data_IF_539832437250
#
_entry.id   IF_539832437250
#
_cell.length_a   1.000
_cell.length_b   1.000
_cell.length_c   1.000
_cell.angle_alpha   90.00
_cell.angle_beta   90.00
_cell.angle_gamma   90.00
#
_symmetry.space_group_name_H-M   'P 1'
#
loop_
_entity.id
_entity.type
_entity.pdbx_description
1 polymer ?
#
# COMPACT_ATOMS: atom_id res chain seq x y z
N UNK A 1 8.94 17.32 16.23
CA UNK A 1 7.32 17.45 16.53
C UNK A 1 6.56 16.37 15.84
N UNK A 2 5.72 16.04 17.05
CA UNK A 2 5.51 14.53 17.02
C UNK A 2 3.91 14.71 16.29
N UNK A 3 4.39 14.22 14.63
CA UNK A 3 3.28 14.19 14.26
C UNK A 3 2.38 13.73 14.72
N UNK A 4 0.58 13.95 14.60
CA UNK A 4 -0.33 12.85 14.92
C UNK A 4 -0.71 12.96 13.92
N UNK A 5 -1.56 11.34 13.58
CA UNK A 5 -2.54 11.04 12.41
C UNK A 5 -3.47 11.63 13.06
N UNK A 6 -4.78 12.07 12.06
CA UNK A 6 -5.95 13.15 11.49
C UNK A 6 -6.87 11.76 11.09
N UNK A 7 -8.15 12.27 11.58
CA UNK A 7 -9.05 11.61 10.50
C UNK A 7 -10.06 12.19 9.98
N UNK A 8 -10.81 12.45 8.35
CA UNK A 8 -11.70 12.62 7.51
C UNK A 8 -12.59 11.95 7.57
N UNK A 9 -14.17 13.12 7.79
CA UNK A 9 -14.85 12.18 8.06
C UNK A 9 -15.52 11.99 6.30
N UNK A 10 -16.16 11.09 6.01
CA UNK A 10 -16.61 10.98 4.59
C UNK A 10 -18.11 10.59 4.38
N UNK A 11 -18.88 10.32 5.67
CA UNK A 11 -20.25 10.38 5.81
C UNK A 11 -20.77 8.63 5.35
N UNK A 12 -21.80 8.55 5.10
CA UNK A 12 -22.11 7.21 4.33
C UNK A 12 -21.80 7.16 3.02
N UNK A 13 -20.33 6.16 3.36
CA UNK A 13 -19.79 5.63 1.78
C UNK A 13 -20.09 4.30 0.97
N UNK A 14 -20.52 4.88 -0.05
CA UNK A 14 -20.88 3.09 -0.98
C UNK A 14 -19.57 2.74 -1.66
N UNK A 15 -19.71 1.71 -1.52
CA UNK A 15 -18.30 0.71 -1.71
C UNK A 15 -19.01 -0.02 -3.32
N UNK A 16 -17.69 0.02 -4.26
CA UNK A 16 -18.32 -0.86 -5.32
C UNK A 16 -18.41 -2.42 -4.91
N UNK A 17 -18.57 -3.34 -3.72
CA UNK A 17 -19.25 -4.44 -3.87
C UNK A 17 -20.93 -3.96 -3.18
N UNK A 18 -21.36 -2.93 -2.92
CA UNK A 18 -22.98 -3.11 -3.12
C UNK A 18 -23.19 -2.93 -2.00
N UNK A 19 -22.32 -2.46 -0.57
CA UNK A 19 -22.52 -2.35 0.93
C UNK A 19 -22.06 -0.78 0.46
N UNK A 20 -22.50 -0.25 2.28
CA UNK A 20 -22.26 1.28 2.45
C UNK A 20 -21.48 0.77 3.74
N UNK A 21 -20.86 1.90 4.45
CA UNK A 21 -20.11 2.14 5.47
C UNK A 21 -20.78 3.32 5.76
N UNK A 22 -21.57 3.42 7.01
CA UNK A 22 -21.76 4.43 7.53
C UNK A 22 -20.91 4.71 8.26
N UNK A 23 -20.90 6.12 8.39
CA UNK A 23 -20.15 7.21 9.20
C UNK A 23 -18.73 6.90 8.65
N UNK A 24 -18.71 6.42 7.39
CA UNK A 24 -17.09 6.68 7.03
C UNK A 24 -15.91 8.06 7.30
N UNK A 25 -14.76 6.81 7.48
CA UNK A 25 -13.82 7.76 7.66
C UNK A 25 -12.38 7.12 7.13
N UNK A 26 -11.70 8.24 6.70
CA UNK A 26 -10.59 7.93 6.67
C UNK A 26 -8.88 8.31 7.38
N UNK A 27 -8.09 7.58 8.06
CA UNK A 27 -6.85 8.04 8.49
C UNK A 27 -5.90 8.71 7.72
N UNK A 28 -5.26 9.64 8.45
CA UNK A 28 -4.31 10.20 7.57
C UNK A 28 -3.29 10.95 8.04
N UNK A 29 -1.89 11.59 7.55
CA UNK A 29 -0.90 12.41 8.23
C UNK A 29 -0.55 13.26 7.13
N UNK A 30 -0.42 14.35 7.91
CA UNK A 30 0.49 16.21 6.92
C UNK A 30 1.69 16.01 7.67
N UNK A 31 2.69 16.28 6.53
CA UNK A 31 4.15 16.87 7.10
C UNK A 31 4.36 17.54 6.00
N UNK A 32 4.41 18.59 6.64
CA UNK A 32 4.91 19.89 5.32
C UNK A 32 3.68 20.35 5.38
N UNK A 33 3.47 21.92 4.56
CA UNK A 33 2.88 22.79 3.93
C UNK A 33 2.25 22.82 2.60
N UNK A 34 0.92 22.92 2.40
CA UNK A 34 0.62 22.65 1.19
C UNK A 34 0.17 23.96 0.91
N UNK A 35 0.49 24.00 -0.77
CA UNK A 35 0.39 25.21 -1.28
C UNK A 35 -1.00 25.40 -1.63
N UNK A 36 -1.77 26.74 -1.51
CA UNK A 36 -2.81 27.48 -1.98
C UNK A 36 -3.61 26.56 -2.76
N UNK A 37 -2.66 26.40 -4.01
CA UNK A 37 -3.09 25.33 -5.05
C UNK A 37 -3.06 24.03 -4.98
N UNK A 38 -2.57 23.56 -4.18
CA UNK A 38 -2.14 22.07 -4.09
C UNK A 38 -1.13 21.59 -4.97
N UNK A 39 -0.50 22.59 -5.62
CA UNK A 39 0.72 21.78 -6.57
C UNK A 39 1.70 21.20 -6.26
N UNK A 40 1.97 20.88 -4.64
CA UNK A 40 2.94 20.41 -3.83
C UNK A 40 2.47 19.10 -3.26
N UNK A 41 1.39 18.85 -3.38
CA UNK A 41 0.72 17.70 -2.87
C UNK A 41 1.45 16.57 -3.41
N UNK A 42 2.21 15.61 -2.37
CA UNK A 42 2.60 14.34 -2.76
C UNK A 42 1.56 13.32 -1.94
N UNK A 43 0.92 12.53 -2.76
CA UNK A 43 0.01 11.27 -2.07
C UNK A 43 0.58 9.90 -1.71
N UNK A 44 0.78 9.78 -0.37
CA UNK A 44 1.67 8.50 -0.02
C UNK A 44 -0.02 7.24 0.55
N UNK A 45 -0.64 6.57 -0.31
CA UNK A 45 -1.08 5.40 0.11
C UNK A 45 -0.88 4.73 0.85
N UNK A 46 -1.10 4.15 1.97
CA UNK A 46 -0.66 3.21 2.74
C UNK A 46 -0.50 1.46 2.45
N UNK A 47 0.21 0.81 2.69
CA UNK A 47 0.24 -0.73 2.70
C UNK A 47 -0.04 -1.45 3.75
N UNK A 48 -0.35 -2.67 3.16
CA UNK A 48 -0.92 -3.53 3.94
C UNK A 48 -0.05 -3.78 5.48
N UNK A 49 -0.77 -3.89 6.58
CA UNK A 49 -0.73 -3.55 8.00
C UNK A 49 -0.03 -2.64 8.41
N UNK A 50 -0.12 -1.25 7.65
CA UNK A 50 0.76 0.02 7.56
C UNK A 50 -0.30 0.65 8.32
N UNK A 51 0.20 1.92 9.53
CA UNK A 51 -0.22 2.54 10.01
C UNK A 51 0.25 3.77 9.21
N UNK A 52 -0.37 4.91 8.83
CA UNK A 52 0.14 6.02 8.45
C UNK A 52 1.42 6.68 8.96
N UNK A 53 1.87 6.84 10.17
CA UNK A 53 2.83 6.98 11.26
C UNK A 53 3.97 5.95 10.70
N UNK A 54 3.88 4.93 10.02
CA UNK A 54 4.53 3.83 9.77
C UNK A 54 5.52 4.05 8.37
N UNK A 55 4.92 5.33 7.55
CA UNK A 55 5.13 5.90 6.71
C UNK A 55 6.02 7.15 6.40
N UNK A 56 5.90 7.79 7.61
CA UNK A 56 6.55 8.90 7.69
C UNK A 56 8.15 9.44 7.89
N UNK A 57 8.69 8.45 7.50
CA UNK A 57 10.18 8.15 7.50
C UNK A 57 10.61 8.62 6.19
N UNK A 58 9.48 8.49 4.99
CA UNK A 58 10.07 8.99 4.12
C UNK A 58 9.83 10.77 3.60
N UNK A 59 9.36 11.33 4.97
CA UNK A 59 9.91 12.87 5.19
C UNK A 59 11.34 12.81 5.62
N UNK A 60 12.02 13.68 5.00
CA UNK A 60 13.82 13.68 4.86
C UNK A 60 14.38 12.59 4.26
N UNK A 61 14.05 11.35 4.38
CA UNK A 61 14.40 10.42 3.54
C UNK A 61 14.67 10.15 2.08
N UNK A 62 13.03 10.22 1.59
CA UNK A 62 12.88 10.96 0.18
C UNK A 62 12.61 12.20 -0.54
N UNK A 63 11.72 12.52 0.21
CA UNK A 63 10.86 13.87 0.13
C UNK A 63 11.27 14.50 1.07
N UNK A 64 11.52 16.41 0.55
CA UNK A 64 12.17 17.52 1.62
C UNK A 64 10.91 17.84 2.01
N UNK A 65 10.22 18.18 3.46
CA UNK A 65 9.14 18.69 3.82
C UNK A 65 8.94 20.29 3.31
N UNK A 66 10.31 20.75 3.63
CA UNK A 66 10.30 22.36 3.10
C UNK A 66 9.96 22.56 2.07
N UNK A 67 9.39 21.54 0.83
CA UNK A 67 9.19 22.08 -0.96
C UNK A 67 8.12 20.95 -0.86
N UNK A 68 7.59 19.85 0.00
CA UNK A 68 6.99 19.58 -1.04
C UNK A 68 5.77 18.56 0.53
N UNK A 69 4.09 19.11 0.36
CA UNK A 69 3.36 18.37 1.23
C UNK A 69 3.09 17.13 1.14
N UNK A 70 3.62 16.38 1.99
CA UNK A 70 3.62 14.92 2.19
C UNK A 70 1.86 14.73 2.37
N UNK A 71 1.17 13.97 1.95
CA UNK A 71 -0.18 13.33 2.50
C UNK A 71 0.07 11.81 2.99
N UNK A 72 0.27 11.48 3.44
CA UNK A 72 0.18 9.67 4.10
C UNK A 72 -1.55 9.34 3.91
N UNK A 73 -1.75 8.61 3.20
CA UNK A 73 -3.07 8.38 3.63
C UNK A 73 -3.92 6.52 3.68
N UNK A 74 -4.15 6.64 4.91
CA UNK A 74 -4.88 5.38 5.08
C UNK A 74 -5.47 4.79 4.27
N UNK A 75 -6.08 3.34 4.14
CA UNK A 75 -7.04 2.40 3.52
C UNK A 75 -8.02 1.86 4.73
N UNK A 76 -9.36 2.04 3.95
CA UNK A 76 -10.35 1.24 4.64
C UNK A 76 -9.63 -0.54 4.99
N UNK A 77 -10.18 -0.85 6.25
CA UNK A 77 -9.91 -1.78 7.01
C UNK A 77 -8.56 -2.00 7.92
N UNK A 78 -7.82 -0.92 7.52
CA UNK A 78 -6.66 -0.79 8.24
C UNK A 78 -6.36 -0.69 9.89
N UNK A 79 -7.73 -0.29 10.60
CA UNK A 79 -7.99 -0.66 11.57
C UNK A 79 -8.06 1.06 12.27
N UNK A 80 -7.53 1.86 11.76
CA UNK A 80 -7.39 3.41 11.90
C UNK A 80 -8.72 3.68 11.20
N UNK A 81 -8.82 4.09 9.61
CA UNK A 81 -9.72 3.90 8.73
C UNK A 81 -11.03 3.10 9.39
N UNK A 82 -11.97 3.53 9.08
CA UNK A 82 -12.84 2.21 9.23
C UNK A 82 -13.27 1.14 8.64
N UNK A 83 -13.11 0.42 9.37
CA UNK A 83 -12.77 -1.39 9.74
C UNK A 83 -13.56 -1.99 10.22
N UNK A 84 -13.52 -3.49 9.97
CA UNK A 84 -14.12 -4.54 10.68
C UNK A 84 -14.21 -4.34 12.36
N UNK A 85 -12.51 -4.06 12.90
CA UNK A 85 -12.20 -3.87 14.31
C UNK A 85 -13.27 -2.93 15.05
N UNK A 86 -13.83 -1.79 14.55
CA UNK A 86 -14.59 -0.84 14.70
C UNK A 86 -15.92 -1.03 14.08
N UNK A 87 -16.77 -2.36 13.97
CA UNK A 87 -18.13 -2.51 13.42
C UNK A 87 -18.05 -1.74 11.80
N UNK A 88 -17.70 -1.19 11.36
CA UNK A 88 -18.30 -0.31 10.40
C UNK A 88 -18.15 -1.00 9.55
N UNK A 89 -17.50 -2.34 8.76
CA UNK A 89 -17.99 -2.97 8.04
C UNK A 89 -17.82 -4.32 7.98
N UNK A 90 -18.24 -5.16 7.81
CA UNK A 90 -17.70 -6.77 7.61
C UNK A 90 -16.93 -7.37 6.93
N UNK A 91 -17.07 -9.04 6.77
CA UNK A 91 -15.91 -9.68 6.11
C UNK A 91 -16.73 -10.23 4.89
N UNK A 92 -15.23 -10.79 3.66
CA UNK A 92 -15.99 -11.31 2.34
C UNK A 92 -17.06 -12.57 2.17
N UNK A 93 -17.04 -13.41 3.97
CA UNK A 93 -17.43 -14.08 4.12
C UNK A 93 -19.58 -13.57 4.36
N UNK A 94 -19.76 -11.92 4.63
CA UNK A 94 -20.48 -11.44 4.52
C UNK A 94 -20.82 -10.53 3.37
N UNK A 95 -19.80 -10.62 2.07
CA UNK A 95 -19.77 -9.96 0.80
C UNK A 95 -19.73 -8.72 1.03
N UNK A 96 -18.81 -8.55 2.02
CA UNK A 96 -17.71 -6.76 2.10
C UNK A 96 -16.39 -7.14 1.14
N UNK A 97 -16.12 -6.49 -0.05
CA UNK A 97 -14.44 -6.43 -0.16
C UNK A 97 -14.77 -5.44 -0.49
N UNK A 98 -13.42 -4.50 0.07
CA UNK A 98 -13.17 -3.39 -0.28
C UNK A 98 -12.51 -3.16 -1.51
N UNK A 99 -12.43 -2.56 -2.58
CA UNK A 99 -11.43 -2.24 -3.73
C UNK A 99 -10.24 -1.00 -3.53
N UNK A 100 -9.36 -1.22 -4.37
CA UNK A 100 -8.62 0.06 -4.30
C UNK A 100 -9.12 1.34 -4.62
N UNK A 101 -10.48 0.88 -5.88
CA UNK A 101 -10.92 2.20 -5.90
C UNK A 101 -11.85 3.04 -4.83
N UNK A 102 -12.21 2.14 -3.87
CA UNK A 102 -13.01 2.75 -3.41
C UNK A 102 -11.97 3.62 -2.05
N UNK A 103 -10.82 2.91 -1.95
CA UNK A 103 -9.72 3.64 -1.02
C UNK A 103 -9.62 5.20 -2.11
N UNK A 104 -9.00 4.87 -3.07
CA UNK A 104 -8.91 5.86 -4.42
C UNK A 104 -9.71 7.02 -4.30
N UNK A 105 -11.01 6.76 -4.10
CA UNK A 105 -12.42 7.72 -4.44
C UNK A 105 -12.67 8.08 -3.04
N UNK A 106 -12.26 7.67 -1.83
CA UNK A 106 -11.70 7.96 -0.41
C UNK A 106 -10.78 8.84 -0.20
N UNK A 107 -9.84 8.61 -0.66
CA UNK A 107 -8.56 9.16 -0.80
C UNK A 107 -8.49 11.01 -1.57
N UNK A 108 -9.31 10.80 -2.59
CA UNK A 108 -9.27 11.99 -3.48
C UNK A 108 -10.52 12.71 -2.85
N UNK A 109 -11.60 12.73 -1.88
CA UNK A 109 -12.46 13.38 -1.00
C UNK A 109 -11.73 13.86 -0.20
N UNK A 110 -10.55 12.86 0.80
CA UNK A 110 -10.49 13.63 1.79
C UNK A 110 -9.23 14.86 0.83
N UNK A 111 -8.60 15.01 -0.14
CA UNK A 111 -7.74 16.05 -0.77
C UNK A 111 -8.12 17.23 -1.20
N UNK A 112 -9.48 16.88 -1.88
CA UNK A 112 -10.11 18.07 -1.99
C UNK A 112 -10.94 18.90 -1.07
N UNK A 113 -11.12 18.10 0.03
CA UNK A 113 -11.72 18.71 1.04
C UNK A 113 -11.23 18.95 2.47
N UNK A 114 -9.83 18.70 1.97
CA UNK A 114 -8.97 19.12 3.28
C UNK A 114 -8.36 20.15 2.71
N UNK A 115 -7.88 20.02 1.45
CA UNK A 115 -6.43 20.41 1.15
C UNK A 115 -6.97 21.58 -0.67
N UNK A 116 -8.46 21.58 -0.88
CA UNK A 116 -8.58 22.23 -2.06
C UNK A 116 -7.69 21.48 -3.23
N UNK A 117 -7.54 20.54 -3.09
CA UNK A 117 -6.43 20.06 -4.13
C UNK A 117 -7.52 19.69 -5.32
N UNK A 118 -7.02 19.96 -6.61
CA UNK A 118 -8.04 19.71 -7.85
C UNK A 118 -6.73 18.83 -8.80
N UNK A 119 -5.37 18.81 -8.33
CA UNK A 119 -4.46 17.47 -8.74
C UNK A 119 -3.13 17.46 -8.00
N UNK A 120 -2.34 16.39 -7.96
CA UNK A 120 -0.91 15.82 -7.41
C UNK A 120 -0.25 16.25 -7.94
N UNK A 121 1.12 16.46 -7.50
CA UNK A 121 2.42 16.71 -7.98
C UNK A 121 2.86 15.12 -8.08
N UNK A 122 2.58 14.05 -6.96
CA UNK A 122 2.69 12.82 -7.49
C UNK A 122 1.99 11.91 -6.22
N UNK A 123 1.56 10.92 -7.09
CA UNK A 123 0.97 9.24 -5.93
C UNK A 123 2.17 8.52 -5.83
N UNK A 124 3.10 8.72 -4.63
CA UNK A 124 4.19 7.70 -4.10
C UNK A 124 3.72 6.36 -3.73
N UNK A 125 3.54 5.21 -3.92
CA UNK A 125 2.96 3.64 -3.18
C UNK A 125 4.49 2.72 -3.10
N UNK A 126 4.22 2.19 -2.25
CA UNK A 126 5.15 0.91 -2.14
C UNK A 126 4.26 -0.42 -1.32
N UNK A 127 4.04 -1.17 -2.18
CA UNK A 127 3.26 -2.52 -2.13
C UNK A 127 2.08 -2.51 -2.18
N UNK A 128 1.03 -2.41 -1.57
CA UNK A 128 -0.19 -2.10 -1.71
C UNK A 128 -0.93 -0.77 -1.69
N UNK A 129 0.38 0.08 -1.64
CA UNK A 129 0.10 1.48 -1.83
C UNK A 129 0.50 1.79 -3.69
N UNK A 130 1.59 1.07 -3.91
CA UNK A 130 1.87 1.04 -5.38
C UNK A 130 0.28 0.23 -6.17
N UNK A 131 -0.42 -0.54 -5.85
CA UNK A 131 -1.07 -0.97 -6.26
C UNK A 131 -2.52 0.52 -6.44
N UNK A 132 -2.79 0.73 -5.20
CA UNK A 132 -3.43 2.33 -5.44
C UNK A 132 -2.70 3.37 -6.14
N UNK A 133 -1.22 3.48 -6.23
CA UNK A 133 -0.77 4.66 -7.19
C UNK A 133 -1.13 4.05 -8.43
N UNK A 134 -1.61 2.97 -8.80
CA UNK A 134 -1.59 2.32 -9.93
C UNK A 134 -3.45 2.50 -10.96
N UNK A 135 -3.70 2.53 -9.88
CA UNK A 135 -5.33 2.71 -9.56
C UNK A 135 -5.36 3.97 -9.67
N UNK A 136 -5.12 4.65 -8.93
CA UNK A 136 -4.79 6.39 -8.96
C UNK A 136 -4.69 6.64 -10.33
N UNK A 137 -3.91 6.45 -11.21
CA UNK A 137 -3.49 6.70 -12.73
C UNK A 137 -4.14 6.47 -13.57
N UNK A 138 -5.24 4.98 -13.54
CA UNK A 138 -6.11 4.43 -14.12
C UNK A 138 -7.58 5.23 -14.14
N UNK A 139 -7.62 5.42 -12.96
CA UNK A 139 -9.23 6.43 -12.90
C UNK A 139 -9.48 7.38 -12.66
N UNK A 140 -8.51 8.25 -12.41
CA UNK A 140 -8.28 9.88 -12.36
C UNK A 140 -7.03 10.08 -13.21
N UNK A 141 -7.43 9.64 -14.40
CA UNK A 141 -5.86 9.84 -15.34
C UNK A 141 -5.66 11.72 -15.73
N UNK A 142 -6.56 12.48 -15.04
CA UNK A 142 -5.91 13.93 -14.96
C UNK A 142 -5.91 14.66 -13.90
N UNK A 143 -5.19 13.77 -12.65
CA UNK A 143 -5.42 14.07 -10.93
C UNK A 143 -4.03 13.87 -10.87
N UNK A 144 -3.64 13.27 -11.47
CA UNK A 144 -1.66 12.93 -10.94
C UNK A 144 -0.67 13.39 -12.27
N UNK A 145 0.11 14.14 -12.41
CA UNK A 145 0.93 14.55 -13.05
C UNK A 145 2.20 13.09 -13.00
N UNK A 146 2.25 12.43 -11.79
CA UNK A 146 3.51 11.55 -11.69
C UNK A 146 2.73 10.44 -10.59
N UNK A 147 3.15 9.07 -11.39
CA UNK A 147 3.36 8.27 -10.43
C UNK A 147 4.91 7.50 -10.09
N UNK A 148 4.66 6.94 -8.50
CA UNK A 148 5.73 6.00 -8.61
C UNK A 148 5.33 4.60 -7.68
N UNK A 149 5.77 3.85 -8.67
CA UNK A 149 5.42 2.28 -7.97
C UNK A 149 6.09 1.77 -7.48
N UNK A 150 6.56 1.24 -6.04
CA UNK A 150 7.54 0.50 -5.61
C UNK A 150 7.30 -0.66 -5.35
N UNK A 151 7.86 -1.86 -5.61
CA UNK A 151 7.45 -2.68 -5.05
C UNK A 151 5.71 -3.36 -4.90
N UNK A 152 5.08 -3.22 -6.33
CA UNK A 152 3.62 -3.35 -6.28
C UNK A 152 3.25 -3.48 -7.81
N UNK A 153 2.16 -4.31 -8.02
CA UNK A 153 1.72 -4.41 -9.89
C UNK A 153 0.63 -3.92 -9.85
N UNK A 154 -0.13 -3.72 -10.66
CA UNK A 154 -1.16 -3.20 -11.20
C UNK A 154 -2.03 -4.20 -10.94
N UNK A 155 -2.27 -5.35 -11.17
CA UNK A 155 -2.78 -6.28 -10.78
C UNK A 155 -2.36 -7.80 -9.99
N UNK A 156 -3.10 -8.40 -9.19
CA UNK A 156 -2.42 -9.18 -8.44
C UNK A 156 -2.02 -10.33 -9.20
N UNK A 157 -1.06 -11.02 -8.95
CA UNK A 157 -0.57 -11.79 -10.23
C UNK A 157 -0.56 -13.56 -9.31
N UNK A 158 -1.17 -14.43 -10.02
CA UNK A 158 -1.34 -15.60 -9.89
C UNK A 158 -0.35 -16.73 -8.48
N UNK A 159 0.85 -15.96 -8.51
CA UNK A 159 1.32 -16.36 -7.21
C UNK A 159 1.55 -15.67 -6.64
N UNK A 160 1.69 -14.33 -6.33
CA UNK A 160 1.11 -13.38 -5.52
C UNK A 160 0.04 -13.82 -4.73
N UNK A 161 -1.33 -14.32 -5.00
CA UNK A 161 -2.22 -14.38 -5.23
C UNK A 161 -2.59 -15.91 -4.10
N UNK A 162 -1.44 -17.24 -4.30
CA UNK A 162 -1.56 -18.34 -3.44
C UNK A 162 -1.03 -17.50 -1.75
N UNK A 163 0.29 -16.51 -2.42
CA UNK A 163 0.63 -16.20 -1.25
C UNK A 163 -0.62 -15.74 -0.01
N UNK A 164 -1.34 -14.99 -0.72
CA UNK A 164 -2.31 -14.69 -0.08
C UNK A 164 -3.87 -15.32 0.56
N UNK A 165 -3.46 -16.58 -0.01
CA UNK A 165 -4.60 -17.23 0.09
C UNK A 165 -4.10 -18.07 1.52
N UNK A 166 -2.47 -18.34 1.74
CA UNK A 166 -2.02 -18.97 2.39
C UNK A 166 -2.31 -18.55 3.77
N UNK A 167 -1.93 -16.76 3.87
CA UNK A 167 -1.78 -16.23 4.96
C UNK A 167 -3.62 -16.06 5.63
N UNK A 168 -4.45 -16.32 4.77
CA UNK A 168 -6.14 -15.87 4.83
C UNK A 168 -6.12 -17.25 5.45
N UNK A 169 -5.64 -18.34 4.70
CA UNK A 169 -5.51 -19.70 5.19
C UNK A 169 -5.35 -19.63 6.85
N UNK A 170 -4.13 -19.55 7.35
CA UNK A 170 -3.29 -19.21 8.69
C UNK A 170 -4.48 -18.46 9.48
N UNK A 171 -5.26 -17.46 9.18
CA UNK A 171 -6.08 -17.32 10.22
C UNK A 171 -7.32 -17.87 9.97
N UNK A 172 -8.03 -17.97 8.71
CA UNK A 172 -9.20 -18.56 8.98
C UNK A 172 -9.21 -20.42 9.62
N UNK A 173 -8.34 -20.88 9.79
CA UNK A 173 -8.23 -22.17 9.99
C UNK A 173 -7.54 -22.29 11.71
N UNK A 174 -7.58 -21.16 12.70
CA UNK A 174 -7.50 -21.32 13.32
C UNK A 174 -8.90 -21.36 14.28
N UNK A 175 -8.51 -22.63 15.21
CA UNK A 175 -9.86 -22.91 16.34
C UNK A 175 -10.67 -21.74 16.45
N UNK A 176 -10.44 -20.29 17.19
CA UNK A 176 -11.66 -18.76 17.42
C UNK A 176 -12.00 -18.67 15.89
N UNK A 177 -11.84 -19.55 14.92
CA UNK A 177 -12.66 -18.88 13.70
C UNK A 177 -13.87 -19.22 13.69
N UNK A 178 -14.90 -18.59 13.98
CA UNK A 178 -16.22 -19.12 13.70
C UNK A 178 -17.20 -18.29 12.14
N UNK A 179 -16.54 -18.13 11.17
CA UNK A 179 -17.02 -17.79 9.96
C UNK A 179 -16.97 -16.57 9.26
N UNK A 180 -17.10 -15.55 10.58
CA UNK A 180 -17.54 -14.26 10.35
C UNK A 180 -16.33 -13.25 11.13
N UNK A 181 -15.69 -14.24 12.23
CA UNK A 181 -14.68 -13.11 13.24
C UNK A 181 -13.83 -14.44 13.91
N UNK A 182 -13.31 -13.70 15.33
CA UNK A 182 -12.79 -14.73 16.61
C UNK A 182 -13.41 -14.38 17.50
N UNK A 183 -13.63 -15.33 18.12
CA UNK A 183 -14.46 -15.75 19.38
C UNK A 183 -13.54 -15.38 20.60
N UNK A 184 -12.17 -15.44 20.39
CA UNK A 184 -11.11 -15.26 20.94
C UNK A 184 -9.60 -14.95 20.06
N UNK A 185 -8.08 -14.55 20.35
CA UNK A 185 -7.33 -14.04 19.85
C UNK A 185 -7.00 -15.59 18.84
N UNK A 186 -6.42 -15.22 18.10
CA UNK A 186 -5.95 -16.44 16.64
C UNK A 186 -4.44 -16.67 16.92
N UNK A 187 -3.92 -16.55 18.44
CA UNK A 187 -2.53 -16.82 18.73
C UNK A 187 -2.26 -17.71 17.66
N UNK A 188 -2.53 -18.96 17.58
CA UNK A 188 -1.91 -19.63 16.79
C UNK A 188 -1.55 -19.82 14.98
N UNK A 189 -2.68 -18.89 14.68
CA UNK A 189 -3.26 -18.03 13.74
C UNK A 189 -1.90 -17.33 13.13
N UNK A 190 -2.06 -16.53 14.28
CA UNK A 190 -0.86 -14.83 13.88
C UNK A 190 -0.05 -15.70 13.89
N UNK A 191 0.67 -16.80 14.71
CA UNK A 191 2.33 -17.25 14.46
C UNK A 191 2.60 -17.97 13.03
N UNK A 192 1.41 -18.45 12.39
CA UNK A 192 1.56 -19.16 11.20
C UNK A 192 1.39 -18.33 10.15
N UNK A 193 0.81 -17.10 10.73
CA UNK A 193 1.35 -16.04 9.57
C UNK A 193 2.12 -15.09 9.73
N UNK A 194 2.73 -14.97 10.74
CA UNK A 194 3.95 -14.13 10.99
C UNK A 194 5.52 -15.13 10.30
N UNK A 195 5.25 -16.19 10.25
CA UNK A 195 6.57 -17.58 9.41
C UNK A 195 6.26 -17.53 8.30
N UNK A 196 4.59 -17.38 7.60
CA UNK A 196 4.37 -17.54 6.03
C UNK A 196 4.71 -15.75 5.59
N UNK A 197 4.52 -14.85 6.26
CA UNK A 197 4.88 -13.73 5.88
C UNK A 197 6.40 -13.12 5.83
N UNK A 198 7.20 -13.85 6.80
CA UNK A 198 8.71 -13.41 7.05
C UNK A 198 9.05 -14.10 5.97
N UNK A 199 8.77 -15.42 5.54
CA UNK A 199 9.34 -16.52 4.63
C UNK A 199 9.08 -15.67 3.21
N UNK A 200 8.45 -14.96 2.78
CA UNK A 200 8.33 -13.94 1.58
C UNK A 200 8.63 -12.49 1.26
N UNK A 201 8.64 -11.91 2.59
CA UNK A 201 8.94 -10.41 2.88
C UNK A 201 10.33 -10.30 2.66
N UNK A 202 11.46 -10.75 3.09
CA UNK A 202 12.62 -10.89 3.33
C UNK A 202 13.43 -11.96 2.62
N UNK A 203 14.37 -11.95 1.74
CA UNK A 203 15.12 -12.39 0.87
C UNK A 203 15.88 -13.84 1.72
N UNK A 204 16.18 -15.13 0.61
CA UNK A 204 16.65 -15.74 1.33
C UNK A 204 18.65 -15.62 1.45
N UNK A 205 19.06 -14.57 0.99
CA UNK A 205 20.50 -13.69 1.20
C UNK A 205 20.37 -13.51 2.14
N UNK A 206 18.87 -12.55 2.37
CA UNK A 206 19.03 -11.76 4.41
C UNK A 206 19.24 -13.04 5.60
N UNK A 207 18.27 -14.24 5.53
CA UNK A 207 17.91 -14.96 6.45
C UNK A 207 19.61 -15.52 6.62
N UNK A 208 20.37 -15.49 5.63
CA UNK A 208 21.75 -16.28 5.63
C UNK A 208 23.00 -15.24 7.06
N UNK A 209 22.35 -13.74 6.89
CA UNK A 209 23.01 -13.34 7.34
C UNK A 209 22.33 -13.06 8.86
N UNK A 210 21.15 -13.23 9.41
CA UNK A 210 20.96 -12.96 10.05
C UNK A 210 21.68 -13.53 11.97
N UNK A 211 22.53 -13.53 12.87
CA UNK A 211 22.93 -14.02 13.88
C UNK A 211 22.27 -14.57 15.20
N UNK A 212 20.95 -14.72 14.90
CA UNK A 212 20.05 -15.35 15.63
C UNK A 212 18.94 -16.77 14.87
N UNK A 213 18.57 -17.76 16.07
CA UNK A 213 17.48 -18.98 15.78
C UNK A 213 16.22 -17.96 14.42
N UNK A 214 16.13 -18.91 13.24
CA UNK A 214 15.12 -18.44 12.45
C UNK A 214 13.92 -17.97 13.64
N UNK A 215 13.33 -18.78 14.25
CA UNK A 215 11.86 -19.10 15.11
C UNK A 215 12.06 -17.59 15.94
N UNK A 216 13.19 -17.40 16.29
CA UNK A 216 13.52 -16.17 17.58
C UNK A 216 13.41 -14.64 16.52
N UNK A 217 13.73 -14.52 15.58
CA UNK A 217 13.81 -13.72 14.55
C UNK A 217 12.45 -13.20 14.46
N UNK A 218 11.24 -14.66 13.79
CA UNK A 218 10.60 -14.57 13.63
C UNK A 218 9.09 -13.64 15.10
N UNK A 219 9.30 -14.40 16.22
CA UNK A 219 9.10 -13.90 17.65
C UNK A 219 9.23 -12.75 17.50
N UNK A 220 10.30 -12.40 17.54
CA UNK A 220 10.93 -11.03 18.01
C UNK A 220 10.51 -9.93 16.89
N UNK A 221 10.35 -10.21 15.67
CA UNK A 221 10.79 -8.97 14.95
C UNK A 221 9.10 -8.84 13.83
N UNK A 222 8.49 -10.06 13.55
CA UNK A 222 7.43 -10.31 12.72
C UNK A 222 5.67 -10.66 13.89
N UNK A 223 6.11 -11.48 14.60
CA UNK A 223 5.01 -11.93 15.27
C UNK A 223 4.45 -10.54 16.01
N UNK A 224 5.09 -9.33 16.43
CA UNK A 224 4.39 -8.44 17.29
C UNK A 224 3.88 -7.59 16.71
N UNK A 225 4.19 -7.44 15.02
CA UNK A 225 3.79 -6.23 14.31
C UNK A 225 2.28 -7.13 14.05
N UNK A 226 2.11 -8.08 13.69
CA UNK A 226 0.94 -8.23 13.56
C UNK A 226 0.06 -8.92 14.53
N UNK A 227 0.56 -8.56 16.21
CA UNK A 227 -0.37 -8.66 16.99
C UNK A 227 -0.70 -7.27 17.91
N UNK A 228 -0.16 -6.19 16.53
CA UNK A 228 -1.17 -4.87 17.16
C UNK A 228 -2.49 -4.62 16.31
N UNK A 229 -2.66 -5.45 15.49
CA UNK A 229 -3.84 -5.27 14.77
C UNK A 229 -4.73 -6.37 15.10
N UNK A 230 -5.98 -5.70 14.82
CA UNK A 230 -7.03 -6.50 14.63
C UNK A 230 -7.28 -8.08 13.47
N UNK A 231 -6.73 -9.14 13.64
CA UNK A 231 -7.24 -10.41 12.73
C UNK A 231 -8.10 -10.34 11.40
N UNK A 232 -9.37 -9.42 12.54
CA UNK A 232 -10.04 -9.53 11.08
C UNK A 232 -10.02 -8.35 9.94
N UNK A 233 -8.84 -7.32 10.58
CA UNK A 233 -8.71 -5.94 9.54
C UNK A 233 -7.55 -6.75 8.47
N UNK A 234 -6.77 -7.39 9.31
CA UNK A 234 -5.84 -8.31 8.43
C UNK A 234 -6.16 -8.47 7.36
N UNK A 235 -7.40 -9.72 7.75
CA UNK A 235 -8.41 -10.44 6.40
C UNK A 235 -8.93 -9.71 5.63
N UNK A 236 -9.85 -8.55 5.84
CA UNK A 236 -10.36 -7.15 5.06
C UNK A 236 -9.15 -6.60 4.68
N UNK A 237 -7.84 -6.38 4.36
CA UNK A 237 -6.97 -6.06 3.83
C UNK A 237 -6.40 -6.98 2.70
N UNK A 238 -6.27 -8.26 3.20
CA UNK A 238 -6.02 -9.47 2.50
C UNK A 238 -7.19 -9.44 1.36
N UNK A 239 -8.24 -9.31 1.72
CA UNK A 239 -9.29 -9.59 1.08
C UNK A 239 -9.15 -8.55 -0.34
N UNK A 240 -9.32 -7.09 0.17
CA UNK A 240 -9.07 -5.96 -1.12
C UNK A 240 -7.48 -6.15 -1.71
N UNK A 241 -6.36 -6.34 -1.27
CA UNK A 241 -5.13 -6.79 -1.88
C UNK A 241 -5.48 -8.43 -3.47
N UNK A 242 -6.36 -9.44 -2.64
CA UNK A 242 -6.60 -10.63 -3.36
C UNK A 242 -7.75 -10.01 -4.81
N UNK A 243 -8.30 -8.91 -4.31
CA UNK A 243 -9.39 -8.70 -5.41
C UNK A 243 -8.73 -7.20 -6.19
N UNK A 244 -7.24 -7.08 -6.21
CA UNK A 244 -6.72 -5.99 -6.76
C UNK A 244 -6.26 -6.12 -8.53
N UNK A 245 -7.30 -5.37 -8.97
CA UNK A 245 -6.39 -5.35 -10.40
C UNK A 245 -7.32 -4.02 -11.30
N UNK A 246 -6.36 -3.48 -11.41
CA UNK A 246 -6.59 -1.92 -12.29
C UNK A 246 -7.42 -1.84 -13.60
N UNK A 247 -7.88 -3.19 -14.15
CA UNK A 247 -8.76 -2.83 -15.29
C UNK A 247 -9.76 -3.90 -14.70
N UNK A 248 -10.41 -3.58 -13.84
CA UNK A 248 -11.43 -4.48 -13.08
C UNK A 248 -11.87 -6.21 -14.11
N UNK A 249 -11.21 -6.67 -14.19
CA UNK A 249 -11.31 -7.96 -14.85
C UNK A 249 -11.63 -7.84 -16.47
N UNK A 250 -11.00 -6.45 -16.88
CA UNK A 250 -10.20 -6.37 -18.67
C UNK A 250 -9.12 -6.58 -18.52
N UNK A 251 -9.17 -6.01 -20.51
CA UNK A 251 -7.76 -6.43 -20.51
C UNK A 251 -6.44 -5.18 -19.90
N UNK A 252 -5.77 -5.54 -19.11
CA UNK A 252 -4.53 -4.96 -18.60
C UNK A 252 -3.71 -4.05 -19.13
N UNK A 253 -3.22 -4.70 -20.22
CA UNK A 253 -2.63 -3.95 -21.03
C UNK A 253 -3.06 -2.20 -21.43
N UNK A 254 -4.46 -2.41 -21.69
CA UNK A 254 -5.15 -1.28 -22.44
C UNK A 254 -5.65 -0.52 -21.23
N UNK A 255 -5.49 -1.12 -20.20
CA UNK A 255 -5.62 0.02 -18.68
C UNK A 255 -4.69 0.47 -18.56
N UNK A 256 -3.53 0.06 -18.69
CA UNK A 256 -2.13 0.53 -18.39
C UNK A 256 -1.46 1.70 -19.26
N UNK A 257 -1.73 0.78 -20.88
CA UNK A 257 -1.48 1.89 -21.89
C UNK A 257 -2.47 3.53 -21.46
N UNK A 258 -3.71 3.73 -21.06
CA UNK A 258 -3.91 5.09 -20.73
C UNK A 258 -3.57 5.41 -19.81
N UNK A 259 -2.58 5.40 -19.08
CA UNK A 259 -2.33 6.15 -18.04
C UNK A 259 -1.21 7.29 -18.64
N UNK A 260 -1.43 8.82 -18.41
CA UNK A 260 -0.93 9.72 -18.38
C UNK A 260 0.27 9.76 -18.27
N UNK A 261 -0.18 10.07 -16.45
CA UNK A 261 1.13 10.50 -15.35
C UNK A 261 2.31 9.56 -16.02
N UNK A 262 3.49 10.45 -15.60
CA UNK A 262 4.62 9.88 -15.96
C UNK A 262 4.94 9.37 -14.76
N UNK A 263 5.48 7.90 -15.05
CA UNK A 263 5.61 6.64 -14.30
C UNK A 263 7.37 6.07 -14.27
N UNK A 264 7.09 5.90 -12.85
CA UNK A 264 7.91 5.32 -12.95
C UNK A 264 8.00 3.79 -11.93
N UNK A 265 8.59 2.55 -11.99
CA UNK A 265 8.41 1.64 -11.55
C UNK A 265 9.62 1.18 -11.05
N UNK A 266 9.42 0.95 -10.08
CA UNK A 266 10.47 0.23 -9.12
C UNK A 266 10.45 -1.52 -8.44
N UNK A 267 11.52 -2.12 -8.70
CA UNK A 267 11.44 -3.72 -8.37
C UNK A 267 12.34 -3.20 -7.36
N UNK A 268 12.31 -4.34 -6.22
CA UNK A 268 13.04 -4.90 -5.51
C UNK A 268 13.89 -6.06 -6.21
N UNK A 269 15.36 -6.26 -6.18
CA UNK A 269 15.89 -7.65 -6.97
C UNK A 269 15.49 -9.34 -6.54
N UNK A 270 15.28 -8.90 -5.45
CA UNK A 270 14.90 -10.44 -3.94
C UNK A 270 13.57 -10.35 -4.18
N UNK A 271 12.27 -9.46 -4.58
CA UNK A 271 11.20 -9.26 -3.92
C UNK A 271 10.41 -10.65 -4.31
N UNK A 272 9.88 -11.33 -3.59
CA UNK A 272 9.40 -12.59 -3.42
C UNK A 272 8.14 -12.60 -4.03
N UNK A 273 7.07 -11.19 -3.26
CA UNK A 273 5.68 -10.46 -3.35
C UNK A 273 5.45 -10.45 -4.92
N UNK A 274 6.21 -9.66 -5.52
CA UNK A 274 6.43 -8.82 -6.64
C UNK A 274 7.58 -8.74 -7.03
N UNK A 275 7.75 -9.49 -7.96
CA UNK A 275 9.07 -10.37 -9.10
C UNK A 275 9.63 -8.95 -9.84
N UNK A 276 10.84 -8.98 -9.78
CA UNK A 276 10.84 -7.82 -11.38
C UNK A 276 10.17 -8.09 -12.52
N UNK A 277 10.16 -9.65 -13.02
CA UNK A 277 9.59 -9.62 -14.28
C UNK A 277 8.12 -8.87 -14.17
N UNK A 278 6.98 -9.32 -13.23
CA UNK A 278 5.64 -9.20 -12.95
C UNK A 278 6.32 -7.53 -13.26
N UNK A 279 6.66 -6.72 -12.51
CA UNK A 279 7.06 -5.00 -12.67
C UNK A 279 7.45 -4.90 -14.13
N UNK A 280 7.86 -5.33 -14.25
CA UNK A 280 8.74 -4.86 -15.86
C UNK A 280 7.43 -5.30 -16.80
N UNK A 281 6.46 -6.21 -16.68
CA UNK A 281 5.51 -6.35 -17.75
C UNK A 281 5.01 -5.42 -17.70
N UNK A 282 4.26 -4.78 -16.08
CA UNK A 282 3.24 -3.43 -16.42
C UNK A 282 4.26 -2.49 -16.21
N UNK A 283 5.37 -1.69 -16.53
CA UNK A 283 6.35 -0.82 -16.79
C UNK A 283 6.18 -0.28 -18.57
N UNK A 284 6.19 -1.79 -19.12
CA UNK A 284 6.39 -1.68 -20.42
C UNK A 284 4.74 -1.73 -21.35
N UNK A 285 4.31 -1.71 -20.45
CA UNK A 285 2.70 -1.64 -20.73
C UNK A 285 1.86 -0.09 -20.82
N UNK A 286 3.16 0.60 -20.25
CA UNK A 286 2.66 2.28 -19.74
C UNK A 286 3.53 2.52 -20.56
N UNK A 287 3.13 3.93 -21.26
CA UNK A 287 3.64 4.84 -21.98
C UNK A 287 4.71 5.68 -21.67
N UNK A 288 5.86 5.55 -21.93
CA UNK A 288 6.91 6.65 -21.17
C UNK A 288 7.26 5.84 -19.54
N UNK A 289 6.93 4.90 -19.08
CA UNK A 289 7.25 4.62 -17.93
C UNK A 289 9.26 4.13 -18.05
N UNK A 290 9.52 4.75 -16.79
CA UNK A 290 10.74 4.36 -16.84
C UNK A 290 10.48 2.76 -15.16
N UNK A 291 11.82 1.86 -15.51
CA UNK A 291 11.76 0.74 -15.18
C UNK A 291 13.14 0.62 -14.22
N UNK A 292 12.86 0.71 -12.75
CA UNK A 292 14.37 0.71 -12.06
C UNK A 292 14.50 -1.32 -10.71
N UNK A 293 15.33 -1.17 -10.75
CA UNK A 293 15.83 -2.15 -10.15
C UNK A 293 16.55 -1.94 -8.42
N UNK A 294 15.89 -1.83 -7.80
CA UNK A 294 16.88 -1.85 -6.25
C UNK A 294 17.58 -3.34 -6.13
N UNK A 295 19.08 -3.19 -6.39
CA UNK A 295 19.55 -4.26 -6.18
C UNK A 295 20.01 -4.46 -4.72
N UNK A 296 18.87 -5.78 -3.67
CA UNK A 296 19.29 -5.65 -2.26
C UNK A 296 18.82 -6.71 -1.85
N UNK A 297 19.26 -7.56 -0.61
CA UNK A 297 19.08 -8.38 -0.09
C UNK A 297 17.38 -8.46 0.98
N UNK A 298 17.35 -6.88 1.42
CA UNK A 298 16.26 -7.06 2.22
C UNK A 298 14.66 -7.47 1.52
N UNK A 299 14.68 -7.89 0.32
CA UNK A 299 13.51 -8.76 -0.60
C UNK A 299 12.88 -7.50 -0.50
N UNK A 300 11.24 -7.79 -0.41
CA UNK A 300 10.07 -6.58 -0.42
C UNK A 300 10.51 -5.65 0.28
N UNK A 301 11.03 -5.64 1.45
CA UNK A 301 11.83 -4.59 2.19
C UNK A 301 12.62 -3.44 1.73
N UNK A 302 13.15 -3.68 0.52
CA UNK A 302 14.50 -3.10 -0.15
C UNK A 302 13.19 -1.45 -0.84
N UNK A 303 12.30 -1.68 -0.99
CA UNK A 303 11.17 -0.52 -1.49
C UNK A 303 10.76 0.00 -0.15
N UNK A 304 10.74 -0.06 0.92
CA UNK A 304 10.67 0.53 2.71
C UNK A 304 11.68 0.59 3.58
N UNK A 305 12.69 0.82 3.29
CA UNK A 305 13.90 0.64 4.14
C UNK A 305 13.93 1.29 5.32
N UNK A 306 13.11 1.34 5.84
CA UNK A 306 13.01 2.25 7.55
C UNK A 306 14.74 2.91 7.98
N UNK A 307 15.76 1.98 7.40
CA UNK A 307 16.62 1.80 8.64
C UNK A 307 18.05 1.84 7.50
N UNK A 308 17.51 1.65 6.40
CA UNK A 308 19.09 1.48 4.99
C UNK A 308 19.23 2.81 4.37
N UNK A 309 20.03 3.45 4.48
CA UNK A 309 20.40 4.62 3.57
C UNK A 309 20.69 4.64 1.72
N UNK A 310 21.04 3.32 2.34
CA UNK A 310 21.82 2.73 0.41
C UNK A 310 20.52 2.85 -0.25
N UNK A 311 19.41 2.42 0.19
CA UNK A 311 17.90 2.07 -0.48
C UNK A 311 16.84 3.17 -0.68
N UNK A 312 17.48 3.72 0.27
CA UNK A 312 16.33 5.26 0.87
C UNK A 312 17.20 5.94 -0.62
N UNK A 313 18.44 6.11 -0.57
CA UNK A 313 19.59 7.28 -1.80
C UNK A 313 19.07 6.54 -3.34
N UNK A 314 18.28 5.28 -3.18
CA UNK A 314 18.34 5.08 -4.61
C UNK A 314 16.59 5.58 -4.77
N UNK A 315 15.41 5.23 -3.64
CA UNK A 315 14.47 6.11 -3.88
C UNK A 315 14.04 7.64 -4.06
N UNK A 316 15.44 8.41 -3.27
CA UNK A 316 15.50 9.75 -3.12
C UNK A 316 15.59 9.96 -4.75
N UNK A 317 16.59 9.52 -5.26
CA UNK A 317 17.42 9.84 -6.47
C UNK A 317 16.03 9.45 -7.66
N UNK A 318 15.50 7.96 -7.52
CA UNK A 318 14.27 8.00 -8.32
C UNK A 318 13.11 9.03 -8.61
N UNK A 319 12.54 9.21 -7.29
CA UNK A 319 11.82 10.11 -7.29
C UNK A 319 11.92 11.70 -7.43
N UNK A 320 13.35 12.33 -7.21
CA UNK A 320 14.35 13.20 -7.41
C UNK A 320 14.08 13.44 -9.13
N UNK A 321 14.84 12.43 -9.88
CA UNK A 321 14.53 12.36 -11.20
C UNK A 321 12.96 12.41 -11.96
N UNK A 322 11.98 11.86 -11.49
CA UNK A 322 10.72 11.86 -11.48
C UNK A 322 10.40 13.52 -11.76
N UNK A 323 10.73 14.12 -10.68
CA UNK A 323 9.73 15.39 -10.12
C UNK A 323 10.63 16.18 -10.84
N UNK A 324 11.72 16.31 -11.32
CA UNK A 324 12.80 17.33 -11.91
C UNK A 324 11.99 17.86 -13.52
N UNK A 325 11.58 16.90 -13.89
CA UNK A 325 11.35 17.11 -15.26
C UNK A 325 9.75 17.69 -15.20
N UNK A 326 9.29 18.95 -16.06
CA UNK A 326 8.64 19.19 -16.04
C UNK A 326 7.40 18.53 -17.33
N UNK A 327 6.17 18.89 -17.07
CA UNK A 327 4.97 17.88 -17.99
C UNK A 327 5.07 18.49 -19.34
N UNK A 328 5.71 17.37 -20.19
CA UNK A 328 5.13 17.31 -21.67
C UNK A 328 4.13 18.09 -21.82
N UNK A 329 3.97 19.82 -21.83
CA UNK A 329 2.78 20.07 -22.82
C UNK A 329 1.75 19.71 -23.50
#
# INVERSE_FOLDING_TARGET
MSVQPHHHQLGDWPLACGHTIADARISYLQIGDANPDGSNLILVPSSYGAQVEDLAWLANAVFDPGRWCIVIAGQFGNGASSSPSHGAMGLAEQGWVVRHRDNVAAQKRLLQERFGAERLAMVYGWSMGAQQAYQWAVDEPGWTERICCVCGTARTSPHNRLFLLSLRQALTADRHWNGSGFNAPPEQGLRTYALIYASWAASQPFFRQIDEAVEEHVERHWLPHYQRHDPRDLIAMLDTWLAHDVAGGGDLQAALGRIRARTAVVAGSHDLYFPPDDLRADADAIPGATFHVIHSELGHRAGNPHSSPIEQGHLRRITAELLAHPNSS
#
